data_IF_184324765636
#
_entry.id   IF_184324765636
#
_cell.length_a   1.000
_cell.length_b   1.000
_cell.length_c   1.000
_cell.angle_alpha   90.00
_cell.angle_beta   90.00
_cell.angle_gamma   90.00
#
_symmetry.space_group_name_H-M   'P 1'
#
loop_
_entity.id
_entity.type
_entity.pdbx_description
1 polymer ?
#
# COMPACT_ATOMS: atom_id res chain seq x y z
N UNK A 1 14.08 -4.61 15.92
CA UNK A 1 11.81 -4.98 15.87
C UNK A 1 11.38 -5.69 16.16
N UNK A 2 10.82 -5.12 17.56
CA UNK A 2 10.38 -6.04 18.84
C UNK A 2 8.34 -6.56 18.44
N UNK A 3 7.98 -5.82 17.21
CA UNK A 3 6.73 -6.10 16.89
C UNK A 3 6.11 -5.54 15.71
N UNK A 4 5.15 -5.66 15.14
CA UNK A 4 4.93 -5.09 14.07
C UNK A 4 3.07 -4.26 14.24
N UNK A 5 2.77 -3.35 13.62
CA UNK A 5 1.78 -3.09 14.01
C UNK A 5 0.12 -3.78 13.51
N UNK A 6 0.29 -4.30 13.14
CA UNK A 6 -0.45 -5.70 13.14
C UNK A 6 -1.11 -5.96 14.70
N UNK A 7 0.01 -6.13 15.25
CA UNK A 7 -0.04 -6.57 17.02
C UNK A 7 -0.40 -5.32 17.96
N UNK A 8 0.62 -4.49 17.62
CA UNK A 8 -0.27 -3.18 18.18
C UNK A 8 -1.48 -3.07 18.07
N UNK A 9 -2.02 -2.69 16.84
CA UNK A 9 -3.75 -2.57 16.55
C UNK A 9 -4.58 -3.28 17.63
N UNK A 10 -4.19 -4.70 17.72
CA UNK A 10 -5.19 -5.47 18.63
C UNK A 10 -4.59 -5.62 19.77
N UNK A 11 -3.93 -5.10 20.24
CA UNK A 11 -3.14 -4.96 21.73
C UNK A 11 -4.21 -3.84 22.45
N UNK A 12 -4.24 -4.10 23.85
CA UNK A 12 -4.89 -3.13 25.17
C UNK A 12 -4.04 -1.65 24.80
N UNK A 13 -2.89 -1.70 24.02
CA UNK A 13 -2.42 -0.18 24.74
C UNK A 13 -2.52 1.05 23.59
N UNK A 14 -3.16 2.23 24.64
CA UNK A 14 -3.41 3.32 23.91
C UNK A 14 -2.79 3.99 22.53
N UNK A 15 -3.88 3.95 21.57
CA UNK A 15 -3.04 4.73 20.30
C UNK A 15 -3.99 5.70 20.01
N UNK A 16 -3.40 7.13 20.35
CA UNK A 16 -3.83 8.18 20.69
C UNK A 16 -3.85 9.15 18.52
N UNK A 17 -4.18 9.87 18.52
CA UNK A 17 -3.91 10.73 17.20
C UNK A 17 -2.69 10.90 16.92
N UNK A 18 -1.75 11.70 17.75
CA UNK A 18 -0.38 11.57 17.80
C UNK A 18 0.75 10.50 16.96
N UNK A 19 0.04 9.19 17.80
CA UNK A 19 0.84 8.47 17.42
C UNK A 19 0.49 7.56 15.50
N UNK A 20 -0.39 7.47 15.83
CA UNK A 20 -1.40 7.43 14.39
C UNK A 20 -0.99 8.54 13.46
N UNK A 21 -0.83 9.86 13.73
CA UNK A 21 0.02 10.55 12.43
C UNK A 21 1.83 10.48 12.52
N UNK A 22 2.30 9.38 13.71
CA UNK A 22 3.50 9.63 13.47
C UNK A 22 3.92 8.20 12.95
N UNK A 23 3.13 7.24 12.91
CA UNK A 23 2.74 6.11 12.09
C UNK A 23 2.90 6.54 10.74
N UNK A 24 1.40 7.03 10.32
CA UNK A 24 1.44 7.44 9.16
C UNK A 24 2.22 7.94 8.61
N UNK A 25 2.96 8.93 8.64
CA UNK A 25 4.31 10.21 8.48
C UNK A 25 5.40 8.74 8.32
N UNK A 26 5.98 8.15 8.97
CA UNK A 26 6.89 7.04 9.14
C UNK A 26 6.30 6.17 7.29
N UNK A 27 5.26 5.68 7.41
CA UNK A 27 5.21 4.64 6.40
C UNK A 27 4.89 5.59 5.17
N UNK A 28 4.56 6.77 4.85
CA UNK A 28 4.45 7.43 3.30
C UNK A 28 6.18 7.97 3.36
N UNK A 29 7.37 8.53 4.33
CA UNK A 29 8.05 8.66 4.39
C UNK A 29 9.01 7.84 3.51
N UNK A 30 8.56 6.47 4.57
CA UNK A 30 9.46 5.07 4.11
C UNK A 30 8.79 4.61 2.63
N UNK A 31 7.78 5.14 2.19
CA UNK A 31 7.09 4.87 0.98
C UNK A 31 7.73 6.19 -0.64
N UNK A 32 8.05 7.29 -0.24
CA UNK A 32 8.60 8.24 -0.62
C UNK A 32 9.83 7.24 -1.32
N UNK A 33 10.51 7.09 -0.33
CA UNK A 33 11.85 6.71 -0.72
C UNK A 33 11.73 5.57 -1.34
N UNK A 34 11.19 4.57 -1.61
CA UNK A 34 10.79 3.60 -2.28
C UNK A 34 10.41 3.41 -3.28
N UNK A 35 9.29 4.53 -3.70
CA UNK A 35 8.53 4.83 -5.10
C UNK A 35 9.54 5.97 -5.71
N UNK A 36 10.78 6.50 -5.40
CA UNK A 36 11.65 6.93 -6.36
C UNK A 36 12.56 6.27 -6.27
N UNK A 37 12.72 5.05 -6.12
CA UNK A 37 13.71 4.19 -6.70
C UNK A 37 12.72 3.15 -7.71
N UNK A 38 11.41 3.77 -8.42
CA UNK A 38 11.10 2.92 -8.59
C UNK A 38 10.19 1.60 -8.66
N UNK A 39 10.48 1.75 -7.14
CA UNK A 39 9.70 0.33 -6.72
C UNK A 39 8.55 0.35 -5.80
N UNK A 40 7.51 -0.71 -6.42
CA UNK A 40 6.32 -1.08 -5.37
C UNK A 40 6.79 -2.22 -4.68
N UNK A 41 5.84 -1.53 -3.57
CA UNK A 41 5.35 -2.54 -2.83
C UNK A 41 4.93 -4.02 -2.74
N UNK A 42 3.67 -3.39 -3.09
CA UNK A 42 2.34 -4.58 -3.62
C UNK A 42 1.98 -5.08 -2.70
N UNK A 43 2.36 -5.29 -1.43
CA UNK A 43 1.62 -6.13 -0.20
C UNK A 43 2.25 -5.65 1.34
N UNK A 44 1.93 -4.10 1.40
CA UNK A 44 1.38 -3.16 2.70
C UNK A 44 0.45 -3.58 3.07
N UNK A 45 0.82 -4.11 4.33
CA UNK A 45 -0.70 -4.67 5.54
C UNK A 45 0.53 -4.45 6.81
N UNK A 46 -0.55 -4.25 7.96
CA UNK A 46 0.22 -3.64 9.47
C UNK A 46 1.04 -4.71 9.73
N UNK A 47 0.92 -6.10 9.37
CA UNK A 47 1.70 -7.13 9.58
C UNK A 47 3.24 -7.24 9.26
N UNK A 48 3.56 -6.29 7.90
CA UNK A 48 4.54 -5.86 7.36
C UNK A 48 5.13 -4.51 7.47
N UNK A 49 4.67 -4.01 8.81
CA UNK A 49 4.86 -2.53 9.36
C UNK A 49 5.95 -2.90 10.85
N UNK A 50 7.02 -3.08 10.76
CA UNK A 50 7.56 -3.31 11.91
C UNK A 50 7.96 -2.02 12.74
N UNK A 51 7.78 -2.65 14.10
CA UNK A 51 8.02 -2.05 15.25
C UNK A 51 8.87 -2.41 16.65
N UNK A 52 9.35 -0.70 16.76
CA UNK A 52 10.22 -1.25 18.37
C UNK A 52 9.90 -0.33 19.51
N UNK A 53 10.28 -0.81 20.35
CA UNK A 53 10.46 0.44 21.92
C UNK A 53 9.98 1.61 21.54
N UNK A 54 10.35 2.49 20.53
CA UNK A 54 10.62 4.01 20.33
C UNK A 54 9.43 4.33 19.45
N UNK A 55 8.83 3.34 19.38
CA UNK A 55 7.63 3.49 18.06
C UNK A 55 8.62 4.02 16.27
N UNK A 56 9.49 3.70 16.56
CA UNK A 56 10.15 3.64 15.44
C UNK A 56 10.05 2.73 14.12
N UNK A 57 9.05 2.74 12.68
CA UNK A 57 8.48 2.08 11.84
C UNK A 57 9.28 2.29 10.78
N UNK A 58 9.37 0.32 9.98
CA UNK A 58 10.04 -0.38 9.15
C UNK A 58 8.88 -1.02 8.37
N UNK A 59 9.19 -0.65 6.97
CA UNK A 59 8.58 -1.70 6.11
C UNK A 59 9.25 -2.57 5.72
N UNK A 60 8.62 -4.11 5.58
CA UNK A 60 9.23 -5.72 5.45
C UNK A 60 8.58 -6.01 4.41
N UNK A 61 9.45 -7.12 3.72
CA UNK A 61 8.37 -7.87 2.89
C UNK A 61 8.04 -7.87 1.69
N UNK A 62 9.36 -7.54 1.04
CA UNK A 62 9.42 -7.20 -0.05
C UNK A 62 9.29 -7.94 -1.25
N UNK A 63 9.31 -9.40 -0.40
CA UNK A 63 9.01 -10.61 -1.79
C UNK A 63 7.99 -10.15 -2.67
N UNK A 64 7.03 -9.69 -3.24
CA UNK A 64 6.46 -9.02 -4.42
C UNK A 64 6.05 -7.51 -4.84
N UNK A 65 7.69 -7.50 -4.25
CA UNK A 65 7.57 -6.24 -4.98
C UNK A 65 8.78 -6.24 -6.44
N UNK A 66 7.88 -5.05 -7.18
CA UNK A 66 8.42 -5.24 -8.90
C UNK A 66 8.51 -3.79 -8.93
N UNK A 67 9.02 -3.58 -9.99
CA UNK A 67 8.95 -2.20 -11.27
C UNK A 67 7.48 -1.77 -11.45
N UNK A 68 7.22 -0.45 -12.26
CA UNK A 68 6.39 0.00 -12.37
C UNK A 68 5.69 -0.71 -13.48
N UNK A 69 6.84 -0.98 -14.82
CA UNK A 69 6.77 -1.08 -16.12
C UNK A 69 6.69 -2.93 -16.44
N UNK A 70 6.41 -3.88 -15.24
CA UNK A 70 6.18 -5.27 -15.87
C UNK A 70 4.99 -5.48 -15.85
N UNK A 71 4.51 -5.71 -16.76
CA UNK A 71 3.01 -6.20 -16.87
C UNK A 71 3.31 -7.93 -17.02
N UNK A 72 3.47 -8.70 -15.88
CA UNK A 72 3.74 -9.78 -15.94
C UNK A 72 1.91 -10.46 -15.03
N UNK A 73 1.30 -11.48 -15.87
CA UNK A 73 0.26 -11.96 -15.43
C UNK A 73 0.42 -12.24 -14.29
N UNK A 74 -0.15 -11.52 -13.37
CA UNK A 74 -0.79 -11.82 -11.83
C UNK A 74 -1.41 -13.27 -11.58
N UNK A 75 -0.68 -14.26 -11.12
CA UNK A 75 -0.95 -15.43 -10.48
C UNK A 75 -1.94 -15.30 -9.14
N UNK A 76 -3.24 -15.86 -8.94
CA UNK A 76 -4.29 -15.80 -7.93
C UNK A 76 -2.99 -15.86 -6.73
N UNK A 77 -2.65 -15.35 -5.89
CA UNK A 77 -2.06 -15.24 -4.71
C UNK A 77 -3.28 -14.94 -3.80
N UNK A 78 -3.56 -16.56 -3.00
CA UNK A 78 -4.17 -16.95 -1.59
C UNK A 78 -3.48 -15.85 -0.59
N UNK A 79 -3.65 -14.91 -0.55
CA UNK A 79 -2.87 -13.87 0.58
C UNK A 79 -4.14 -12.61 0.73
N UNK A 80 -4.13 -12.23 2.19
CA UNK A 80 -5.01 -11.52 2.59
C UNK A 80 -5.22 -9.92 1.70
N UNK A 81 -6.87 -10.02 1.15
CA UNK A 81 -6.96 -9.46 0.12
C UNK A 81 -7.27 -8.14 0.39
N UNK A 82 -7.76 -7.69 1.73
CA UNK A 82 -8.07 -6.48 2.65
C UNK A 82 -7.29 -5.01 2.24
N UNK A 83 -5.94 -4.85 1.65
CA UNK A 83 -5.41 -3.80 1.20
C UNK A 83 -5.07 -3.43 0.20
N UNK A 84 -5.40 -4.66 -0.63
CA UNK A 84 -5.67 -4.25 -2.60
C UNK A 84 -6.20 -3.41 -2.64
N UNK A 85 -5.70 -2.41 -3.81
CA UNK A 85 -6.44 -1.25 -4.40
C UNK A 85 -7.29 -1.91 -5.77
N UNK A 86 -8.06 -1.46 -5.93
CA UNK A 86 -9.53 -1.47 -6.87
C UNK A 86 -8.92 -2.11 -8.05
N UNK A 87 -7.69 -1.48 -8.71
CA UNK A 87 -7.15 -1.96 -9.97
C UNK A 87 -6.35 -3.61 -9.95
N UNK A 88 -5.87 -3.60 -9.12
CA UNK A 88 -5.45 -4.94 -8.47
C UNK A 88 -5.90 -5.92 -8.29
N UNK A 89 -7.32 -5.46 -7.79
CA UNK A 89 -8.44 -6.75 -8.10
C UNK A 89 -9.07 -7.14 -9.01
N UNK A 90 -8.91 -5.73 -10.28
CA UNK A 90 -9.95 -5.79 -11.77
C UNK A 90 -8.70 -6.16 -12.44
N UNK A 91 -7.32 -6.79 -11.85
CA UNK A 91 -6.37 -7.36 -12.94
C UNK A 91 -6.20 -6.45 -14.23
N UNK A 92 -6.03 -4.90 -13.93
CA UNK A 92 -5.27 -4.05 -14.85
C UNK A 92 -4.37 -4.14 -15.06
N UNK A 93 -3.57 -3.26 -16.89
CA UNK A 93 -2.68 -4.34 -17.39
C UNK A 93 -1.13 -3.20 -16.75
N UNK A 94 -1.41 -2.16 -16.12
CA UNK A 94 -0.94 -1.33 -16.14
C UNK A 94 -1.10 -0.76 -14.04
N UNK A 95 -0.03 -1.33 -13.17
CA UNK A 95 -0.09 -0.23 -11.95
C UNK A 95 0.81 0.27 -11.65
N UNK A 96 0.61 1.51 -10.73
CA UNK A 96 1.67 2.66 -10.41
C UNK A 96 1.67 2.62 -8.89
N UNK A 97 2.38 3.54 -8.75
CA UNK A 97 2.65 3.53 -7.03
C UNK A 97 1.68 3.47 -6.30
N UNK A 98 0.63 4.44 -6.82
CA UNK A 98 -0.80 4.45 -6.14
C UNK A 98 -1.50 3.27 -5.74
N UNK A 99 -1.13 1.74 -6.19
CA UNK A 99 -1.49 0.51 -5.45
C UNK A 99 -0.49 0.59 -3.76
N UNK A 100 0.29 1.42 -3.64
CA UNK A 100 0.54 1.09 -2.04
C UNK A 100 -0.04 2.51 -1.56
N UNK A 101 -0.76 3.53 -2.27
CA UNK A 101 -1.14 4.47 -1.25
C UNK A 101 -2.70 3.97 -0.83
N UNK A 102 -2.99 3.34 -2.15
CA UNK A 102 -4.24 2.52 -1.17
C UNK A 102 -4.17 1.77 -0.27
N UNK A 103 -2.95 0.72 0.15
CA UNK A 103 -3.47 0.01 0.83
C UNK A 103 -2.86 0.77 2.65
N UNK A 104 -1.98 2.03 2.00
CA UNK A 104 -1.86 3.10 3.39
C UNK A 104 -2.99 3.47 3.72
N UNK A 105 -3.81 3.93 2.90
CA UNK A 105 -5.23 4.68 3.24
C UNK A 105 -5.95 3.37 4.55
N UNK A 106 -5.84 2.02 3.92
CA UNK A 106 -6.57 0.83 4.46
C UNK A 106 -5.84 0.74 5.51
N UNK A 107 -4.48 0.56 5.78
CA UNK A 107 -4.07 0.64 7.02
C UNK A 107 -4.03 2.07 7.90
N UNK A 108 -4.06 2.98 7.66
CA UNK A 108 -4.76 4.68 8.12
C UNK A 108 -5.84 4.24 9.13
N UNK A 109 -6.99 4.06 8.06
CA UNK A 109 -8.24 3.64 8.87
C UNK A 109 -8.19 2.59 9.72
N UNK A 110 -7.66 1.68 9.41
CA UNK A 110 -7.49 0.78 10.74
C UNK A 110 -6.26 0.80 11.89
N UNK A 111 -5.73 1.70 12.13
CA UNK A 111 -4.95 2.37 13.28
C UNK A 111 -6.10 3.13 13.86
N UNK A 112 -6.49 4.06 13.01
CA UNK A 112 -7.74 4.59 13.87
C UNK A 112 -8.87 3.91 14.30
N UNK A 113 -8.75 3.02 13.62
CA UNK A 113 -10.65 2.95 14.04
C UNK A 113 -10.33 1.15 14.85
N UNK A 114 -9.12 0.65 15.20
CA UNK A 114 -8.69 -0.45 15.20
C UNK A 114 -9.31 -1.70 14.65
N UNK A 115 -10.26 -2.17 13.95
CA UNK A 115 -10.94 -2.62 12.61
C UNK A 115 -10.24 -2.32 10.86
N UNK A 116 -10.38 -3.72 10.79
CA UNK A 116 -9.57 -4.09 9.39
C UNK A 116 -10.99 -2.92 8.35
N UNK A 117 -10.43 -1.90 7.48
CA UNK A 117 -11.69 -1.44 6.73
C UNK A 117 -12.54 -1.61 5.35
N UNK A 118 -11.94 -3.17 5.62
CA UNK A 118 -12.57 -3.94 3.96
C UNK A 118 -12.36 -5.20 4.30
N UNK A 119 -12.80 -6.50 4.98
CA UNK A 119 -12.41 -7.31 5.43
C UNK A 119 -13.40 -8.51 4.37
N UNK A 120 -13.18 -8.10 3.49
CA UNK A 120 -13.41 -9.13 2.54
C UNK A 120 -13.16 -10.95 2.70
N UNK A 121 -14.04 -11.64 2.07
CA UNK A 121 -14.36 -12.82 1.97
C UNK A 121 -13.66 -13.58 0.87
N UNK A 122 -13.83 -12.97 -0.08
CA UNK A 122 -13.83 -13.21 -1.56
C UNK A 122 -13.23 -11.71 -2.84
N UNK A 123 -13.03 -11.94 -3.83
CA UNK A 123 -12.87 -10.69 -4.54
C UNK A 123 -13.91 -9.91 -4.60
N UNK A 124 -15.70 -10.39 -5.09
CA UNK A 124 -16.65 -9.62 -5.18
C UNK A 124 -17.26 -9.18 -3.98
N UNK A 125 -16.84 -9.80 -2.79
CA UNK A 125 -17.58 -9.22 -1.44
C UNK A 125 -16.41 -7.92 -1.30
N UNK A 126 -14.61 -8.01 -1.25
CA UNK A 126 -13.96 -7.15 -1.16
C UNK A 126 -14.37 -5.90 -2.13
N UNK A 127 -14.90 -5.95 -3.30
CA UNK A 127 -14.82 -4.60 -4.33
C UNK A 127 -16.14 -4.00 -3.72
N UNK A 128 -17.47 -5.09 -3.10
CA UNK A 128 -18.44 -4.65 -2.76
C UNK A 128 -18.52 -3.89 -1.60
N UNK A 129 -17.59 -4.62 -0.72
CA UNK A 129 -16.91 -3.08 0.77
C UNK A 129 -16.58 -1.84 0.15
N UNK A 130 -15.40 -1.99 -0.47
CA UNK A 130 -14.90 -0.75 -0.90
C UNK A 130 -15.94 0.10 -2.25
N UNK A 131 -17.09 -0.23 -2.70
CA UNK A 131 -18.09 0.49 -3.99
C UNK A 131 -19.29 1.19 -2.45
N UNK A 132 -19.27 0.23 -1.26
CA UNK A 132 -20.12 0.22 -0.62
C UNK A 132 -19.67 1.77 0.71
N UNK A 133 -18.49 1.72 0.59
CA UNK A 133 -17.60 2.96 1.15
C UNK A 133 -17.45 4.43 0.53
N UNK A 134 -16.98 3.87 -0.80
CA UNK A 134 -16.36 5.27 -1.30
C UNK A 134 -17.25 5.72 -2.45
N UNK A 135 -18.26 4.77 -2.97
CA UNK A 135 -19.24 5.44 -4.14
C UNK A 135 -19.00 4.27 -4.72
N UNK A 136 -19.96 3.77 -5.84
CA UNK A 136 -19.71 2.70 -6.81
C UNK A 136 -18.98 4.13 -8.33
N UNK A 137 -18.35 3.50 -8.75
CA UNK A 137 -17.65 4.38 -9.73
C UNK A 137 -18.13 4.66 -10.96
N UNK A 138 -18.27 6.14 -11.46
CA UNK A 138 -19.05 6.24 -12.30
C UNK A 138 -18.57 5.76 -13.96
N UNK A 139 -19.23 6.08 -15.00
CA UNK A 139 -18.77 5.81 -16.17
C UNK A 139 -17.25 6.53 -16.60
N UNK A 140 -16.83 7.52 -16.28
CA UNK A 140 -15.83 8.45 -17.02
C UNK A 140 -14.64 7.52 -15.91
N UNK A 141 -14.60 7.26 -14.39
CA UNK A 141 -14.00 6.51 -13.74
C UNK A 141 -13.82 5.28 -14.07
N UNK A 142 -14.03 5.11 -15.39
CA UNK A 142 -13.88 3.54 -15.28
C UNK A 142 -12.84 3.51 -16.42
N UNK A 143 -12.21 4.53 -16.99
CA UNK A 143 -11.94 5.00 -18.39
C UNK A 143 -10.27 3.97 -18.24
N UNK A 144 -9.50 4.09 -17.01
CA UNK A 144 -8.34 3.78 -17.07
C UNK A 144 -8.41 1.71 -16.71
N UNK A 145 -9.67 1.17 -16.99
CA UNK A 145 -9.67 -0.18 -17.09
C UNK A 145 -9.63 -0.47 -18.57
N UNK A 146 -8.78 -0.45 -18.85
CA UNK A 146 -8.56 -0.99 -20.57
C UNK A 146 -9.32 -2.44 -20.70
N UNK A 147 -9.49 -3.50 -19.86
CA UNK A 147 -10.33 -4.56 -19.83
C UNK A 147 -12.02 -4.11 -19.99
N UNK A 148 -12.30 -4.76 -21.06
CA UNK A 148 -13.58 -4.55 -21.57
C UNK A 148 -14.92 -5.76 -20.40
N UNK A 149 -13.99 -6.85 -19.57
CA UNK A 149 -14.71 -7.67 -18.89
C UNK A 149 -14.61 -7.04 -17.32
N UNK A 150 -13.95 -6.27 -17.14
CA UNK A 150 -13.32 -5.60 -16.07
C UNK A 150 -14.38 -4.32 -16.12
N UNK A 151 -14.88 -3.80 -16.89
CA UNK A 151 -15.59 -2.45 -16.93
C UNK A 151 -17.27 -3.43 -16.61
N UNK A 152 -17.22 -4.10 -17.44
CA UNK A 152 -18.80 -5.13 -17.89
C UNK A 152 -19.00 -5.04 -16.06
N UNK A 153 -18.10 -6.14 -15.67
CA UNK A 153 -18.10 -7.28 -14.08
C UNK A 153 -18.60 -5.60 -13.17
N UNK A 154 -17.45 -4.49 -13.23
CA UNK A 154 -17.65 -2.94 -11.86
C UNK A 154 -19.47 -2.75 -12.35
N UNK A 155 -19.69 -2.79 -13.58
CA UNK A 155 -21.35 -2.41 -13.61
C UNK A 155 -22.16 -2.84 -13.34
N UNK A 156 -21.76 -3.96 -13.29
CA UNK A 156 -23.12 -5.78 -12.54
C UNK A 156 -22.69 -5.63 -11.48
N UNK A 157 -21.85 -4.88 -10.31
CA UNK A 157 -22.04 -4.53 -9.21
C UNK A 157 -23.24 -4.31 -8.29
N UNK A 158 -23.61 -4.05 -7.46
CA UNK A 158 -25.00 -3.52 -6.63
C UNK A 158 -24.14 -1.62 -6.86
N UNK A 159 -25.03 -0.51 -7.03
CA UNK A 159 -24.73 0.40 -7.10
C UNK A 159 -25.27 1.16 -5.54
N UNK A 160 -23.77 1.69 -4.98
CA UNK A 160 -23.83 2.63 -3.63
C UNK A 160 -23.65 3.81 -4.13
N UNK A 161 -24.29 4.70 -2.96
CA UNK A 161 -23.84 6.04 -2.87
C UNK A 161 -22.26 6.07 -2.37
N UNK A 162 -21.91 7.15 -2.12
CA UNK A 162 -20.48 7.58 -1.98
C UNK A 162 -20.98 8.26 0.14
N UNK A 163 -20.86 7.17 0.95
CA UNK A 163 -20.85 7.58 2.09
C UNK A 163 -19.58 8.67 2.58
N UNK A 164 -20.52 9.50 3.90
CA UNK A 164 -20.07 10.61 4.17
C UNK A 164 -18.83 10.15 5.38
N UNK A 165 -17.58 10.16 5.48
CA UNK A 165 -16.46 10.29 6.01
C UNK A 165 -16.42 10.38 6.90
N UNK A 166 -17.11 11.75 7.36
CA UNK A 166 -17.19 12.26 9.02
C UNK A 166 -18.01 11.63 9.52
N UNK A 167 -19.13 11.42 9.43
CA UNK A 167 -19.98 10.35 10.10
C UNK A 167 -19.85 8.63 10.19
N UNK A 168 -18.75 8.40 8.82
CA UNK A 168 -18.46 7.13 9.15
C UNK A 168 -17.51 6.92 10.22
N UNK A 169 -16.14 7.96 10.46
CA UNK A 169 -14.94 8.14 11.33
C UNK A 169 -15.43 9.44 12.15
N UNK A 170 -16.03 9.29 12.99
CA UNK A 170 -17.07 10.34 14.06
C UNK A 170 -15.92 10.92 15.21
N UNK A 171 -14.45 9.90 15.20
CA UNK A 171 -13.37 9.99 16.55
C UNK A 171 -12.36 10.40 15.42
N UNK A 172 -12.50 10.42 13.92
CA UNK A 172 -11.03 11.14 13.76
C UNK A 172 -11.23 12.27 13.12
N UNK A 173 -10.16 13.23 12.91
CA UNK A 173 -10.32 14.83 13.08
C UNK A 173 -10.26 14.88 11.44
N UNK A 174 -10.50 16.04 11.49
CA UNK A 174 -11.40 16.88 9.87
C UNK A 174 -9.72 16.91 8.87
N UNK A 175 -8.89 16.73 8.91
CA UNK A 175 -7.22 16.87 8.46
C UNK A 175 -7.11 15.47 8.08
N UNK A 176 -7.65 14.69 9.09
CA UNK A 176 -7.07 12.85 8.87
C UNK A 176 -7.88 12.26 7.62
N UNK A 177 -9.18 12.53 8.02
CA UNK A 177 -10.37 12.35 7.22
C UNK A 177 -10.26 12.89 5.66
N UNK A 178 -10.17 14.12 5.74
CA UNK A 178 -9.65 15.05 4.37
C UNK A 178 -8.41 13.62 3.39
N UNK A 179 -7.67 13.62 4.11
CA UNK A 179 -6.77 12.62 4.04
C UNK A 179 -6.75 11.69 3.31
N UNK A 180 -7.27 10.62 4.25
CA UNK A 180 -8.15 9.30 4.19
C UNK A 180 -8.84 9.25 2.71
N UNK A 181 -10.12 10.17 2.37
CA UNK A 181 -10.65 10.81 1.28
C UNK A 181 -9.49 10.42 -0.21
N UNK A 182 -8.43 11.38 0.28
CA UNK A 182 -7.82 11.23 -1.16
C UNK A 182 -6.59 10.31 -1.12
N UNK A 183 -6.46 9.67 -0.64
CA UNK A 183 -6.44 8.23 -0.63
C UNK A 183 -6.72 6.80 -0.89
N UNK A 184 -7.95 7.11 -0.48
CA UNK A 184 -9.04 5.93 -0.96
C UNK A 184 -10.21 6.49 -2.23
N UNK A 185 -9.25 6.68 -3.17
CA UNK A 185 -10.14 7.15 -4.39
C UNK A 185 -9.68 6.25 -5.64
N UNK A 186 -10.99 5.27 -6.25
CA UNK A 186 -11.16 4.40 -6.70
C UNK A 186 -10.24 4.95 -8.19
N UNK A 187 -10.24 5.68 -8.70
CA UNK A 187 -9.63 6.00 -10.28
C UNK A 187 -7.53 6.26 -9.86
N UNK A 188 -7.17 4.98 -9.90
CA UNK A 188 -5.58 5.63 -8.89
C UNK A 188 -4.79 7.09 -9.54
N UNK A 189 -5.41 7.36 -10.98
CA UNK A 189 -4.86 8.59 -11.95
C UNK A 189 -5.29 9.34 -10.88
N UNK A 190 -6.24 9.55 -10.22
CA UNK A 190 -6.66 10.85 -9.28
C UNK A 190 -6.27 10.71 -7.86
N UNK A 191 -5.87 9.77 -7.20
CA UNK A 191 -5.43 9.25 -5.88
C UNK A 191 -3.78 9.61 -5.72
N UNK A 192 -4.16 10.56 -4.34
CA UNK A 192 -2.91 11.43 -3.34
C UNK A 192 -1.43 10.89 -4.19
N UNK A 193 -0.69 11.02 -4.44
CA UNK A 193 0.90 10.84 -4.13
C UNK A 193 1.13 10.81 -2.97
N UNK A 194 2.35 10.03 -3.00
CA UNK A 194 3.15 10.33 -1.50
C UNK A 194 3.56 11.38 -1.17
N UNK A 195 4.64 12.11 -1.46
CA UNK A 195 5.18 13.21 -2.03
C UNK A 195 3.67 13.84 -1.43
N UNK A 196 2.58 14.40 -2.25
CA UNK A 196 1.24 15.46 -2.17
C UNK A 196 0.80 15.03 -0.45
N UNK A 197 0.77 13.81 -0.14
CA UNK A 197 0.28 12.89 0.97
C UNK A 197 1.04 13.39 2.36
N UNK A 198 2.90 13.81 2.07
CA UNK A 198 3.40 13.95 3.35
C UNK A 198 2.97 15.20 3.29
N UNK A 199 2.91 16.33 2.12
CA UNK A 199 2.43 17.92 2.54
C UNK A 199 1.06 18.26 3.19
N UNK A 200 0.78 17.15 3.17
CA UNK A 200 -1.22 17.60 4.26
C UNK A 200 -1.08 18.05 5.04
N UNK A 201 -2.16 18.62 5.94
CA UNK A 201 -2.49 19.48 6.92
C UNK A 201 -2.22 18.45 8.05
N UNK A 202 -3.37 17.55 8.13
CA UNK A 202 -2.67 16.46 9.15
C UNK A 202 -1.33 16.12 9.31
N UNK A 203 -0.19 16.18 8.29
CA UNK A 203 1.67 15.69 8.56
C UNK A 203 1.97 17.27 8.83
N UNK A 204 1.58 18.31 9.14
CA UNK A 204 2.00 19.24 8.87
C UNK A 204 3.22 19.61 10.02
N UNK A 205 2.76 19.13 10.97
CA UNK A 205 4.08 19.06 12.19
C UNK A 205 5.07 18.59 12.18
N UNK A 206 5.17 17.29 11.61
CA UNK A 206 6.18 16.33 11.31
C UNK A 206 6.58 16.11 10.04
N UNK A 207 6.30 17.11 8.99
CA UNK A 207 7.02 17.06 7.64
C UNK A 207 8.07 17.71 7.58
N UNK A 208 9.43 17.38 6.92
CA UNK A 208 10.54 17.76 7.06
C UNK A 208 11.49 17.50 5.71
N UNK A 209 11.58 18.72 4.64
CA UNK A 209 12.07 18.28 3.57
C UNK A 209 13.88 17.29 3.24
N UNK A 210 14.15 17.98 4.54
CA UNK A 210 15.72 17.14 5.27
C UNK A 210 15.84 16.27 5.32
N UNK A 211 14.85 16.02 6.50
CA UNK A 211 14.63 14.07 6.63
C UNK A 211 13.68 13.37 5.72
N UNK A 212 13.45 13.66 4.56
CA UNK A 212 12.74 13.07 3.62
C UNK A 212 13.22 12.69 2.69
N UNK A 213 14.39 11.63 2.66
CA UNK A 213 15.31 11.45 1.32
C UNK A 213 14.47 10.26 0.20
N UNK A 214 14.85 11.03 -1.05
CA UNK A 214 14.72 9.97 -1.81
C UNK A 214 16.26 9.34 -2.54
N UNK A 215 15.82 7.71 -3.15
CA UNK A 215 16.49 6.94 -3.50
C UNK A 215 17.41 8.02 -4.74
N UNK A 216 18.60 7.88 -4.76
CA UNK A 216 19.29 8.38 -6.04
C UNK A 216 19.32 7.44 -7.45
N UNK A 217 19.34 6.67 -6.79
CA UNK A 217 18.67 5.32 -8.04
C UNK A 217 17.56 4.54 -8.53
N UNK A 218 17.14 4.47 -9.74
CA UNK A 218 16.29 3.72 -9.74
C UNK A 218 17.09 1.62 -9.62
N UNK A 219 16.15 1.41 -8.67
CA UNK A 219 16.45 -0.05 -8.54
C UNK A 219 15.95 -0.94 -9.70
N UNK A 220 17.15 -2.13 -9.83
CA UNK A 220 16.71 -2.40 -11.30
C UNK A 220 16.27 -4.07 -10.87
N UNK A 221 15.49 -4.73 -11.57
CA UNK A 221 14.88 -6.29 -11.45
C UNK A 221 15.61 -6.93 -12.13
N UNK A 222 16.53 -6.48 -13.51
CA UNK A 222 17.31 -7.30 -14.46
C UNK A 222 17.50 -8.83 -14.14
N UNK A 223 17.93 -9.17 -12.91
CA UNK A 223 18.13 -10.26 -12.11
C UNK A 223 16.64 -11.23 -12.21
N UNK A 224 15.71 -11.19 -12.30
CA UNK A 224 14.55 -12.06 -12.36
C UNK A 224 14.39 -12.24 -13.34
N UNK A 225 14.46 -13.32 -13.94
CA UNK A 225 14.58 -14.28 -15.36
C UNK A 225 13.41 -15.09 -14.98
N UNK A 226 12.24 -15.13 -15.67
CA UNK A 226 10.77 -16.19 -15.28
C UNK A 226 11.77 -17.42 -16.19
N UNK A 227 12.88 -17.77 -16.66
CA UNK A 227 13.10 -19.11 -17.05
C UNK A 227 14.28 -19.59 -16.09
N UNK A 228 15.01 -18.50 -15.20
CA UNK A 228 15.84 -19.25 -14.26
C UNK A 228 15.20 -20.38 -13.40
N UNK A 229 16.48 -21.46 -13.26
CA UNK A 229 15.99 -23.13 -12.76
C UNK A 229 16.22 -22.86 -11.37
N UNK A 230 15.75 -23.61 -10.67
CA UNK A 230 16.50 -23.49 -9.33
C UNK A 230 17.75 -23.59 -8.85
N UNK A 231 18.40 -24.12 -9.41
CA UNK A 231 19.62 -23.74 -9.02
C UNK A 231 20.53 -22.69 -9.61
N UNK A 232 20.16 -21.91 -10.32
CA UNK A 232 20.41 -20.72 -10.69
C UNK A 232 20.11 -19.42 -9.58
N UNK A 233 18.96 -19.88 -9.67
CA UNK A 233 18.39 -18.89 -8.49
C UNK A 233 19.06 -19.07 -6.98
N UNK A 234 19.26 -19.97 -6.41
CA UNK A 234 20.33 -20.58 -5.80
C UNK A 234 21.87 -20.16 -5.62
N UNK A 235 22.21 -19.93 -6.57
CA UNK A 235 24.13 -19.41 -7.26
C UNK A 235 23.53 -17.93 -7.15
N UNK A 236 22.75 -17.25 -7.46
CA UNK A 236 22.55 -15.69 -7.48
C UNK A 236 22.30 -15.40 -5.97
N UNK A 237 21.21 -16.02 -5.09
CA UNK A 237 20.79 -15.98 -3.86
C UNK A 237 22.48 -15.70 -2.91
N UNK A 238 23.43 -17.23 -3.28
CA UNK A 238 24.45 -17.35 -2.59
C UNK A 238 25.55 -16.47 -2.96
N UNK A 239 26.11 -16.01 -4.62
CA UNK A 239 26.57 -14.55 -4.96
C UNK A 239 26.11 -13.40 -4.21
N UNK A 240 24.73 -12.95 -4.30
CA UNK A 240 24.46 -11.73 -3.72
C UNK A 240 25.16 -11.75 -1.39
N UNK A 241 24.61 -13.12 -0.96
CA UNK A 241 25.48 -13.33 0.16
C UNK A 241 26.38 -13.10 0.61
N UNK A 242 27.15 -13.52 -0.75
CA UNK A 242 29.15 -13.46 -0.54
C UNK A 242 29.68 -11.71 -0.98
N UNK A 243 28.79 -11.18 -1.11
CA UNK A 243 29.20 -9.73 -1.65
C UNK A 243 28.36 -8.72 -0.43
N UNK A 244 27.87 -9.41 0.63
CA UNK A 244 27.66 -9.09 2.17
C UNK A 244 28.56 -9.10 3.04
N UNK A 245 28.97 -10.89 3.11
CA UNK A 245 30.26 -11.68 3.69
C UNK A 245 31.44 -12.03 2.67
N UNK A 246 32.32 -11.33 2.69
CA UNK A 246 33.09 -11.65 1.41
C UNK A 246 33.68 -12.73 2.29
N UNK A 247 34.49 -13.70 1.45
CA UNK A 247 35.17 -15.08 1.99
C UNK A 247 36.36 -14.04 2.58
N UNK A 248 37.03 -15.19 3.71
CA UNK A 248 38.38 -14.31 4.02
C UNK A 248 39.67 -14.56 3.04
N UNK A 249 40.16 -13.80 2.50
CA UNK A 249 41.13 -13.66 1.75
C UNK A 249 42.40 -14.87 2.16
N UNK A 250 42.38 -15.64 1.60
CA UNK A 250 43.58 -17.03 2.00
C UNK A 250 44.66 -16.64 1.46
#
# INVERSE_FOLDING_TARGET
MDTDLHQIIRSNQSLNDDHCQYFLYQILRGLKYIHSANVLHRDLKPSNLLLNSNCDLKITDFGLARTTSETEYMTEYVVTRWYRAPELLLNSSEYTSAIDVWSVGCIFAEIMTREPLFPGKDYVHQLKLITELIGSPDGASLEFLRSANARKYVKELPKFPRQNFSARFPSMNSTAIDLLEKMLVFDPVKRITVEEALCYPYLSALHDLNDEPVCSNHFSFHFEDPSSTEEEIKELVWLESVKFNPLPSI
#
